data_IF_294820522518
#
_entry.id   IF_294820522518
#
_cell.length_a   1.000
_cell.length_b   1.000
_cell.length_c   1.000
_cell.angle_alpha   90.00
_cell.angle_beta   90.00
_cell.angle_gamma   90.00
#
_symmetry.space_group_name_H-M   'P 1'
#
loop_
_entity.id
_entity.type
_entity.pdbx_description
1 polymer ?
#
# COMPACT_ATOMS: atom_id res chain seq x y z
N UNK A 1 22.47 6.03 -19.08
CA UNK A 1 23.26 4.91 -18.45
C UNK A 1 24.77 5.41 -18.90
N UNK A 2 26.07 5.52 -18.37
CA UNK A 2 27.51 5.82 -18.14
C UNK A 2 28.34 5.07 -18.08
N UNK A 3 28.08 4.29 -17.06
CA UNK A 3 28.96 3.15 -16.49
C UNK A 3 29.17 1.76 -16.94
N UNK A 4 27.90 1.54 -16.68
CA UNK A 4 27.36 -0.13 -17.34
C UNK A 4 28.08 -0.23 -19.18
N UNK A 5 27.16 0.79 -20.01
CA UNK A 5 27.41 1.07 -21.16
C UNK A 5 29.25 1.31 -21.45
N UNK A 6 29.89 1.78 -21.09
CA UNK A 6 31.50 1.96 -21.15
C UNK A 6 31.97 0.55 -20.83
N UNK A 7 31.34 -0.05 -19.30
CA UNK A 7 32.31 -1.66 -19.38
C UNK A 7 31.90 -2.75 -20.55
N UNK A 8 30.90 -2.49 -20.76
CA UNK A 8 30.28 -3.34 -21.79
C UNK A 8 30.90 -3.60 -23.21
N UNK A 9 31.64 -2.03 -23.60
CA UNK A 9 32.32 -2.05 -24.67
C UNK A 9 33.53 -1.85 -24.42
N UNK A 10 34.22 -1.47 -23.50
CA UNK A 10 35.65 -1.82 -23.30
C UNK A 10 35.83 -4.09 -23.07
N UNK A 11 34.94 -4.34 -22.69
CA UNK A 11 34.77 -5.73 -22.50
C UNK A 11 34.71 -6.56 -23.38
N UNK A 12 33.91 -5.92 -24.76
CA UNK A 12 33.31 -6.45 -25.83
C UNK A 12 34.74 -6.17 -26.85
N UNK A 13 35.48 -5.23 -26.16
CA UNK A 13 36.75 -4.97 -27.31
C UNK A 13 37.82 -5.44 -26.85
N UNK A 14 38.08 -6.32 -26.14
CA UNK A 14 39.22 -7.30 -25.34
C UNK A 14 40.25 -6.40 -24.80
N UNK A 15 40.17 -5.09 -24.36
CA UNK A 15 41.05 -4.34 -24.62
C UNK A 15 40.70 -3.18 -23.59
N UNK A 16 41.62 -3.15 -22.38
CA UNK A 16 40.70 -2.72 -20.87
C UNK A 16 41.53 -0.81 -20.80
N UNK A 17 42.08 -0.39 -21.83
CA UNK A 17 43.10 0.50 -21.21
C UNK A 17 42.15 1.88 -21.82
N UNK A 18 41.43 1.62 -22.92
CA UNK A 18 40.19 2.93 -23.15
C UNK A 18 38.95 3.10 -22.31
N UNK A 19 38.81 2.84 -21.63
CA UNK A 19 37.95 2.93 -20.25
C UNK A 19 37.57 4.38 -19.69
N UNK A 20 38.99 5.03 -19.53
CA UNK A 20 38.74 6.68 -19.00
C UNK A 20 38.18 7.93 -19.75
N UNK A 21 38.84 7.27 -21.36
CA UNK A 21 38.38 8.15 -22.32
C UNK A 21 37.03 7.57 -23.22
N UNK A 22 36.43 6.04 -22.71
CA UNK A 22 35.68 5.96 -23.09
C UNK A 22 34.32 6.78 -22.41
N UNK A 23 34.94 6.79 -20.72
CA UNK A 23 33.54 7.34 -19.43
C UNK A 23 33.53 8.32 -19.83
N UNK A 24 34.60 9.53 -20.24
CA UNK A 24 34.96 10.82 -20.34
C UNK A 24 33.75 11.14 -21.60
N UNK A 25 33.85 10.33 -22.94
CA UNK A 25 33.03 10.63 -23.91
C UNK A 25 31.49 9.78 -23.78
N UNK A 26 30.78 9.09 -22.76
CA UNK A 26 30.15 8.57 -22.70
C UNK A 26 28.73 10.06 -21.40
N UNK A 27 29.94 10.25 -20.74
CA UNK A 27 29.58 11.73 -20.03
C UNK A 27 29.14 12.67 -20.62
N UNK A 28 30.11 13.26 -21.44
CA UNK A 28 29.78 14.43 -22.25
C UNK A 28 28.63 14.42 -23.10
N UNK A 29 28.67 12.89 -24.02
CA UNK A 29 27.06 12.65 -24.58
C UNK A 29 26.36 12.84 -23.95
N UNK A 30 26.09 12.39 -22.63
CA UNK A 30 25.25 12.11 -21.81
C UNK A 30 24.51 13.73 -21.47
N UNK A 31 25.37 14.28 -20.96
CA UNK A 31 25.50 15.76 -20.57
C UNK A 31 24.41 16.96 -21.57
N UNK A 32 25.12 16.04 -23.05
CA UNK A 32 24.29 17.01 -24.21
C UNK A 32 23.01 16.59 -24.60
N UNK A 33 23.02 15.01 -24.43
CA UNK A 33 21.71 14.48 -24.78
C UNK A 33 20.49 14.62 -23.76
N UNK A 34 20.81 14.56 -22.42
CA UNK A 34 20.08 15.11 -21.17
C UNK A 34 19.55 16.79 -21.54
N UNK A 35 20.34 17.92 -22.60
CA UNK A 35 19.78 18.98 -22.85
C UNK A 35 18.96 18.97 -23.54
N UNK A 36 18.89 18.24 -24.38
CA UNK A 36 17.78 18.20 -25.91
C UNK A 36 16.65 17.26 -25.21
N UNK A 37 17.04 15.89 -24.68
CA UNK A 37 15.74 15.19 -24.66
C UNK A 37 16.13 14.31 -23.00
N UNK A 38 14.95 13.48 -23.23
CA UNK A 38 14.68 12.31 -21.92
C UNK A 38 15.32 11.28 -22.79
N UNK A 39 16.12 10.20 -21.84
CA UNK A 39 16.37 9.11 -22.47
C UNK A 39 15.46 8.51 -23.11
N UNK A 40 15.49 7.35 -24.38
CA UNK A 40 14.76 6.63 -25.09
C UNK A 40 13.54 5.79 -23.91
N UNK A 41 14.90 4.98 -22.63
CA UNK A 41 13.61 4.04 -21.83
C UNK A 41 13.03 4.75 -21.29
N UNK A 42 13.25 6.51 -20.65
CA UNK A 42 12.41 7.21 -19.76
C UNK A 42 11.08 7.74 -20.15
N UNK A 43 11.28 7.76 -21.46
CA UNK A 43 10.09 8.19 -22.80
C UNK A 43 9.40 7.17 -22.62
N UNK A 44 9.57 5.88 -22.64
CA UNK A 44 8.87 4.66 -23.27
C UNK A 44 8.10 4.42 -21.61
N UNK A 45 8.94 4.91 -20.49
CA UNK A 45 8.50 4.32 -18.99
C UNK A 45 7.05 5.21 -19.15
N UNK A 46 7.38 6.82 -19.85
CA UNK A 46 6.72 7.70 -19.11
C UNK A 46 5.13 7.59 -20.32
N UNK A 47 5.13 7.40 -21.74
CA UNK A 47 4.32 6.47 -22.81
C UNK A 47 3.41 5.74 -22.07
N UNK A 48 4.14 5.08 -21.72
CA UNK A 48 3.56 3.22 -20.68
C UNK A 48 2.18 3.67 -19.24
N UNK A 49 2.97 5.26 -19.11
CA UNK A 49 2.61 5.08 -17.56
C UNK A 49 2.97 4.02 -16.56
N UNK A 50 4.08 3.74 -16.59
CA UNK A 50 4.46 2.67 -15.82
C UNK A 50 5.16 3.00 -14.30
N UNK A 51 4.11 3.05 -12.94
CA UNK A 51 4.83 3.92 -12.29
C UNK A 51 5.91 3.72 -11.42
N UNK A 52 7.10 4.22 -12.09
CA UNK A 52 9.07 3.88 -11.93
C UNK A 52 8.94 5.31 -10.68
N UNK A 53 9.43 4.61 -9.48
CA UNK A 53 10.46 5.39 -8.99
C UNK A 53 11.48 5.86 -9.26
N UNK A 54 11.76 6.84 -9.83
CA UNK A 54 13.37 7.24 -10.15
C UNK A 54 14.01 7.39 -9.30
N UNK A 55 15.44 7.38 -9.40
CA UNK A 55 16.94 6.90 -8.22
C UNK A 55 16.73 8.74 -7.71
N UNK A 56 16.63 10.01 -8.58
CA UNK A 56 16.91 11.13 -8.33
C UNK A 56 15.86 11.91 -7.76
N UNK A 57 15.53 12.48 -6.78
CA UNK A 57 14.47 13.81 -6.45
C UNK A 57 15.23 15.56 -7.07
N UNK A 58 15.27 14.86 -8.44
CA UNK A 58 16.65 15.95 -8.68
C UNK A 58 15.73 17.17 -8.72
N UNK A 59 14.17 17.06 -9.47
CA UNK A 59 13.05 18.31 -9.78
C UNK A 59 13.02 19.03 -8.89
N UNK A 60 12.33 18.26 -7.90
CA UNK A 60 11.76 19.33 -6.51
C UNK A 60 11.84 18.64 -4.95
N UNK A 61 13.48 18.14 -4.75
CA UNK A 61 13.74 17.55 -3.60
C UNK A 61 12.31 17.92 -2.10
N UNK A 62 12.16 19.66 -2.22
CA UNK A 62 11.41 20.23 -1.30
C UNK A 62 9.77 19.86 -1.20
N UNK A 63 9.31 19.51 -1.91
CA UNK A 63 8.06 18.41 -2.16
C UNK A 63 7.93 17.25 -1.38
N UNK A 64 9.02 16.40 -1.42
CA UNK A 64 8.79 15.31 -0.82
C UNK A 64 8.97 15.34 0.43
N UNK A 65 9.91 15.97 1.18
CA UNK A 65 10.21 16.76 2.60
C UNK A 65 8.93 17.35 3.02
N UNK A 66 8.24 17.77 2.42
CA UNK A 66 7.15 19.04 3.11
C UNK A 66 5.67 18.56 3.00
N UNK A 67 5.60 17.11 2.08
CA UNK A 67 4.16 16.51 2.58
C UNK A 67 4.17 15.28 2.81
N UNK A 68 3.88 15.12 3.91
CA UNK A 68 3.33 13.73 5.05
C UNK A 68 2.45 12.49 4.38
N UNK A 69 2.88 11.19 4.98
CA UNK A 69 2.32 10.55 4.64
C UNK A 69 1.29 10.29 4.86
N UNK A 70 0.46 10.60 5.75
CA UNK A 70 -0.65 10.89 6.26
C UNK A 70 -1.59 11.84 5.34
N UNK A 71 -0.82 12.62 4.27
CA UNK A 71 -1.61 13.06 3.41
C UNK A 71 -1.49 12.59 1.85
N UNK A 72 -0.84 11.57 1.98
CA UNK A 72 -0.65 10.77 0.62
C UNK A 72 -1.19 8.99 0.85
N UNK A 73 -1.14 9.02 2.12
CA UNK A 73 -1.74 7.25 1.78
C UNK A 73 -3.23 6.90 1.83
N UNK A 74 -3.78 5.84 1.49
CA UNK A 74 -5.29 5.37 1.42
C UNK A 74 -5.85 5.29 2.39
N UNK A 75 -6.74 6.11 2.58
CA UNK A 75 -7.16 5.29 4.35
C UNK A 75 -8.50 4.70 4.22
N UNK A 76 -8.98 4.41 2.95
CA UNK A 76 -10.55 3.55 2.41
C UNK A 76 -9.30 2.14 2.87
N UNK A 77 -9.15 1.71 4.21
CA UNK A 77 -8.45 0.20 3.95
C UNK A 77 -9.05 -0.97 4.40
N UNK A 78 -9.97 -1.65 3.67
CA UNK A 78 -10.47 -3.07 4.07
C UNK A 78 -9.63 -3.94 5.21
N UNK A 79 -9.78 -4.18 6.61
CA UNK A 79 -9.41 -5.01 7.42
C UNK A 79 -9.45 -6.31 7.53
N UNK A 80 -9.38 -7.10 7.31
CA UNK A 80 -9.66 -8.66 7.53
C UNK A 80 -9.18 -8.95 9.67
N UNK A 81 -10.03 -9.63 9.80
CA UNK A 81 -9.91 -10.55 11.09
C UNK A 81 -9.21 -11.61 10.99
N UNK A 82 -8.72 -12.06 12.23
CA UNK A 82 -7.74 -13.04 12.63
C UNK A 82 -8.76 -14.64 11.66
N UNK A 83 -9.86 -14.84 12.33
CA UNK A 83 -11.10 -15.25 11.80
C UNK A 83 -12.23 -14.79 11.41
N UNK A 84 -11.88 -14.69 9.85
CA UNK A 84 -13.05 -14.36 9.24
C UNK A 84 -13.90 -15.36 8.45
N UNK A 85 -15.13 -14.79 8.33
CA UNK A 85 -16.12 -15.89 7.39
C UNK A 85 -15.47 -16.06 5.87
N UNK A 86 -15.87 -16.91 5.24
CA UNK A 86 -15.31 -17.26 4.17
C UNK A 86 -16.65 -15.85 2.65
N UNK A 87 -17.26 -16.24 3.55
CA UNK A 87 -18.58 -14.79 2.45
C UNK A 87 -17.99 -14.07 2.31
N UNK A 88 -17.52 -13.05 3.95
CA UNK A 88 -16.84 -11.82 3.74
C UNK A 88 -15.70 -12.03 3.29
N UNK A 89 -14.80 -13.35 2.79
CA UNK A 89 -13.79 -13.22 2.09
C UNK A 89 -13.70 -12.80 0.82
N UNK A 90 -14.89 -13.72 0.51
CA UNK A 90 -15.48 -13.66 -1.35
C UNK A 90 -15.71 -12.25 -1.42
N UNK A 91 -16.50 -11.91 -0.86
CA UNK A 91 -17.66 -10.34 -1.12
C UNK A 91 -16.67 -9.25 -0.90
N UNK A 92 -15.02 -9.22 -0.09
CA UNK A 92 -14.42 -8.22 -0.24
C UNK A 92 -13.04 -8.34 -1.36
N UNK A 93 -12.68 -10.09 -1.84
CA UNK A 93 -12.36 -10.14 -3.12
C UNK A 93 -13.15 -9.90 -4.28
N UNK A 94 -14.65 -9.95 -4.25
CA UNK A 94 -14.92 -9.42 -5.73
C UNK A 94 -15.23 -7.77 -5.38
N UNK A 95 -15.76 -7.23 -4.70
CA UNK A 95 -15.41 -5.77 -4.41
C UNK A 95 -14.20 -4.75 -4.92
N UNK A 96 -13.27 -5.28 -4.50
CA UNK A 96 -11.86 -4.69 -4.35
C UNK A 96 -10.92 -5.16 -4.82
N UNK A 97 -10.06 -4.82 -5.47
CA UNK A 97 -8.86 -4.83 -6.75
C UNK A 97 -7.62 -4.95 -5.37
N UNK A 98 -7.62 -4.74 -4.46
CA UNK A 98 -6.83 -4.32 -3.59
C UNK A 98 -5.76 -5.72 -3.63
N UNK A 99 -3.98 -5.50 -3.33
CA UNK A 99 -3.36 -6.31 -3.49
C UNK A 99 -2.83 -6.92 -2.17
N UNK A 100 -3.28 -6.35 -1.20
CA UNK A 100 -3.05 -6.27 0.26
C UNK A 100 -3.79 -6.04 1.46
N UNK A 101 -4.26 -6.77 2.30
CA UNK A 101 -4.87 -6.20 3.52
C UNK A 101 -4.09 -6.44 4.96
N UNK A 102 -4.60 -5.43 5.77
CA UNK A 102 -4.40 -5.60 6.95
C UNK A 102 -5.16 -6.48 7.74
N UNK A 103 -4.17 -7.38 8.45
CA UNK A 103 -5.13 -8.19 9.39
C UNK A 103 -5.25 -7.73 10.45
N UNK A 104 -6.35 -7.71 11.92
CA UNK A 104 -6.44 -7.27 12.86
C UNK A 104 -7.16 -8.26 13.94
N UNK A 105 -6.41 -8.10 14.82
CA UNK A 105 -7.21 -9.18 16.07
C UNK A 105 -8.38 -8.63 16.55
N UNK A 106 -9.62 -9.03 16.65
CA UNK A 106 -10.56 -8.41 17.36
C UNK A 106 -9.96 -8.57 19.52
N UNK A 107 -10.49 -7.26 19.56
CA UNK A 107 -9.80 -6.80 20.74
C UNK A 107 -11.45 -7.68 21.78
N UNK A 108 -10.49 -9.48 22.09
CA UNK A 108 -10.63 -9.48 23.38
C UNK A 108 -10.59 -8.82 24.31
N UNK A 109 -11.68 -8.11 24.95
CA UNK A 109 -11.43 -6.79 26.10
C UNK A 109 -10.30 -7.55 27.05
N UNK A 110 -9.31 -7.01 27.65
CA UNK A 110 -8.11 -7.12 28.49
C UNK A 110 -8.92 -8.13 29.85
N UNK A 111 -8.87 -9.48 29.25
CA UNK A 111 -9.20 -10.48 30.97
C UNK A 111 -8.44 -9.80 31.86
N UNK A 112 -8.60 -8.78 32.23
CA UNK A 112 -8.16 -8.09 33.34
C UNK A 112 -9.06 -8.83 34.51
N UNK A 113 -8.48 -9.74 35.16
CA UNK A 113 -9.35 -9.84 36.10
C UNK A 113 -9.13 -8.55 37.27
N UNK A 114 -10.34 -7.94 37.49
CA UNK A 114 -10.52 -7.28 38.77
C UNK A 114 -10.41 -8.16 39.99
N UNK A 115 -9.80 -7.41 40.65
CA UNK A 115 -9.22 -8.18 41.83
C UNK A 115 -10.62 -8.49 42.76
N UNK A 116 -11.77 -7.90 42.35
CA UNK A 116 -12.80 -7.82 43.22
C UNK A 116 -14.33 -8.01 42.60
N UNK A 117 -14.46 -8.95 41.74
CA UNK A 117 -15.40 -9.80 41.08
C UNK A 117 -16.32 -8.87 40.34
N UNK A 118 -16.04 -8.28 39.97
CA UNK A 118 -17.11 -7.30 39.15
C UNK A 118 -17.81 -7.31 37.69
N UNK A 119 -18.70 -7.78 37.28
CA UNK A 119 -18.81 -7.77 35.74
C UNK A 119 -18.29 -6.54 34.63
N UNK A 120 -17.15 -5.99 33.96
CA UNK A 120 -17.00 -4.96 33.42
C UNK A 120 -18.52 -4.94 32.42
N UNK A 121 -19.27 -4.02 32.05
CA UNK A 121 -20.36 -3.44 31.08
C UNK A 121 -18.94 -2.74 30.23
N UNK A 122 -19.05 -2.90 29.11
CA UNK A 122 -18.88 -2.92 27.28
C UNK A 122 -20.12 -2.58 26.51
N UNK A 123 -20.27 -1.63 26.45
CA UNK A 123 -21.12 -0.85 25.27
C UNK A 123 -21.24 -1.62 23.96
N UNK A 124 -22.23 -2.62 24.20
CA UNK A 124 -22.80 -3.11 22.59
C UNK A 124 -22.62 -2.11 21.36
N UNK A 125 -21.17 -2.05 20.58
CA UNK A 125 -21.50 -1.63 19.12
C UNK A 125 -21.33 -3.00 18.31
N UNK A 126 -22.49 -2.93 17.68
CA UNK A 126 -22.61 -3.73 16.79
C UNK A 126 -21.95 -3.90 15.53
N UNK A 127 -21.42 -4.80 15.54
CA UNK A 127 -20.66 -5.21 13.57
C UNK A 127 -21.24 -4.60 12.72
N UNK A 128 -20.96 -3.60 12.32
CA UNK A 128 -21.22 -3.13 11.02
C UNK A 128 -20.91 -3.63 9.35
N UNK A 129 -21.62 -3.96 8.97
CA UNK A 129 -21.32 -4.49 7.78
C UNK A 129 -20.05 -4.59 6.91
N UNK A 130 -19.38 -5.89 6.41
CA UNK A 130 -18.26 -5.29 6.02
C UNK A 130 -18.03 -4.27 5.19
N UNK A 131 -17.30 -3.32 5.17
CA UNK A 131 -17.31 -2.27 4.51
C UNK A 131 -16.44 -1.30 4.99
N UNK A 132 -16.03 -0.81 5.86
CA UNK A 132 -15.21 0.35 6.61
C UNK A 132 -15.07 0.32 8.09
N UNK A 133 -13.93 -0.44 8.46
CA UNK A 133 -13.09 -0.82 10.03
C UNK A 133 -12.60 0.82 10.16
N UNK A 134 -13.49 1.40 11.54
CA UNK A 134 -13.09 2.00 12.36
C UNK A 134 -11.86 1.00 13.08
N UNK A 135 -10.24 1.92 13.13
CA UNK A 135 -9.38 0.90 13.48
C UNK A 135 -9.01 1.39 15.13
N UNK A 136 -10.13 1.81 15.85
CA UNK A 136 -10.18 2.15 17.05
C UNK A 136 -10.14 1.21 18.05
N UNK A 137 -10.62 0.15 17.70
CA UNK A 137 -11.04 -0.84 19.03
C UNK A 137 -10.47 -2.38 18.71
N UNK A 138 -9.06 -2.39 17.65
CA UNK A 138 -8.34 -3.09 16.75
C UNK A 138 -7.03 -3.64 16.91
N UNK A 139 -6.31 -4.55 17.49
CA UNK A 139 -4.95 -5.18 17.12
C UNK A 139 -4.38 -4.81 16.09
N UNK A 140 -3.56 -4.11 15.66
CA UNK A 140 -2.95 -4.84 14.34
C UNK A 140 -2.31 -5.83 14.76
N UNK A 141 -2.24 -7.07 13.72
CA UNK A 141 -1.21 -8.40 13.77
C UNK A 141 -0.67 -8.33 12.93
N UNK A 142 -0.80 -8.25 11.66
CA UNK A 142 0.10 -8.08 10.43
C UNK A 142 -0.59 -8.09 9.07
N UNK A 143 0.04 -8.49 8.16
CA UNK A 143 -0.64 -7.70 6.91
C UNK A 143 -1.02 -9.54 6.13
N UNK A 144 -1.83 -9.48 5.18
CA UNK A 144 -1.78 -10.58 4.10
C UNK A 144 -2.00 -10.29 3.07
N UNK A 145 -1.51 -11.50 2.04
CA UNK A 145 -1.51 -10.59 0.27
C UNK A 145 -2.80 -11.36 -0.30
N UNK A 146 -3.25 -10.58 -1.30
CA UNK A 146 -5.05 -11.13 -2.29
C UNK A 146 -4.32 -12.30 -2.66
N UNK A 147 -3.10 -12.60 -3.13
CA UNK A 147 -2.79 -14.30 -3.17
C UNK A 147 -2.59 -15.20 -2.24
N UNK A 148 -2.27 -14.64 -1.39
CA UNK A 148 -2.28 -16.01 -0.16
C UNK A 148 -4.08 -15.86 0.15
N UNK A 149 -4.84 -15.09 0.42
CA UNK A 149 -6.04 -15.33 0.52
C UNK A 149 -6.96 -16.32 -0.26
N UNK A 150 -6.97 -16.31 -1.48
CA UNK A 150 -7.07 -16.74 -2.48
C UNK A 150 -6.79 -18.17 -3.12
N UNK A 151 -5.15 -18.04 -2.60
CA UNK A 151 -4.63 -19.65 -2.29
C UNK A 151 -5.60 -20.49 -0.56
N UNK A 152 -5.60 -19.73 0.09
CA UNK A 152 -6.81 -20.33 1.50
C UNK A 152 -7.89 -20.88 0.46
N UNK A 153 -8.74 -20.10 0.11
CA UNK A 153 -9.88 -20.19 -0.46
C UNK A 153 -10.04 -21.46 -1.37
N UNK A 154 -8.90 -21.64 -2.44
CA UNK A 154 -8.93 -22.67 -3.40
C UNK A 154 -8.79 -24.11 -2.42
N UNK A 155 -7.53 -23.84 -1.99
CA UNK A 155 -7.49 -25.11 -0.75
C UNK A 155 -8.60 -25.64 0.11
N UNK A 156 -9.55 -24.61 0.47
CA UNK A 156 -10.75 -24.89 1.22
C UNK A 156 -11.74 -25.53 0.23
N UNK A 157 -11.99 -25.11 -0.88
CA UNK A 157 -13.02 -25.70 -1.77
C UNK A 157 -12.52 -26.79 -2.03
N UNK A 158 -10.74 -27.10 -1.93
CA UNK A 158 -9.96 -28.76 -2.71
C UNK A 158 -10.25 -29.36 -1.39
N UNK A 159 -10.21 -29.27 -0.05
CA UNK A 159 -10.68 -29.58 1.48
C UNK A 159 -12.27 -30.07 1.14
N UNK A 160 -12.83 -29.53 0.47
CA UNK A 160 -14.48 -29.94 0.67
C UNK A 160 -14.44 -31.19 -0.04
N UNK A 161 -14.06 -30.63 -1.14
CA UNK A 161 -14.41 -32.25 -2.07
C UNK A 161 -13.25 -33.43 -1.98
N UNK A 162 -12.18 -33.20 -0.91
CA UNK A 162 -11.38 -34.16 -0.30
C UNK A 162 -11.22 -34.48 1.38
N UNK A 163 -12.16 -35.03 2.04
CA UNK A 163 -13.18 -35.34 3.40
C UNK A 163 -11.90 -35.51 4.36
N UNK A 164 -10.96 -36.15 3.24
CA UNK A 164 -9.38 -36.41 3.94
C UNK A 164 -8.32 -35.17 4.65
N UNK A 165 -8.75 -34.04 4.02
CA UNK A 165 -7.68 -32.95 4.07
C UNK A 165 -8.80 -32.10 5.14
N UNK A 166 -10.00 -32.45 4.86
CA UNK A 166 -10.86 -31.37 5.61
C UNK A 166 -10.14 -30.92 7.21
N UNK A 167 -10.12 -29.49 7.37
CA UNK A 167 -9.41 -28.41 8.37
C UNK A 167 -8.19 -28.68 9.06
N UNK A 168 -7.30 -29.15 7.71
CA UNK A 168 -6.10 -28.94 8.01
C UNK A 168 -5.56 -27.18 6.83
N UNK A 169 -4.55 -26.94 8.19
CA UNK A 169 -3.97 -26.00 7.49
C UNK A 169 -3.28 -25.72 6.21
N UNK A 170 -3.18 -24.77 4.94
CA UNK A 170 -2.71 -24.67 3.51
C UNK A 170 -1.17 -24.93 4.28
N UNK A 171 -0.41 -26.14 4.00
CA UNK A 171 0.69 -26.11 3.98
C UNK A 171 1.98 -25.12 3.08
N UNK A 172 3.24 -24.82 3.92
CA UNK A 172 3.42 -23.96 2.95
C UNK A 172 4.30 -24.16 1.66
N UNK A 173 4.49 -25.83 1.69
CA UNK A 173 4.93 -26.52 -0.11
C UNK A 173 4.02 -26.39 -1.11
N UNK A 174 2.54 -26.27 -0.38
CA UNK A 174 1.63 -26.26 -1.69
C UNK A 174 1.09 -24.67 -1.89
N UNK A 175 1.78 -23.83 -1.51
CA UNK A 175 1.84 -21.67 -1.66
C UNK A 175 1.29 -22.25 -3.16
N UNK A 176 2.73 -22.58 -3.57
CA UNK A 176 3.23 -21.89 -5.09
C UNK A 176 2.73 -22.91 -6.26
N UNK A 177 1.61 -24.05 -5.34
CA UNK A 177 1.06 -25.21 -6.27
C UNK A 177 -0.82 -24.58 -6.10
N UNK A 178 -1.17 -23.96 -5.51
CA UNK A 178 -2.64 -23.34 -5.03
C UNK A 178 -2.77 -22.10 -5.67
N UNK A 179 -1.37 -21.33 -5.74
CA UNK A 179 -1.31 -20.12 -6.70
C UNK A 179 -1.28 -20.40 -8.40
N UNK A 180 -1.69 -19.90 -9.19
CA UNK A 180 -1.35 -20.11 -10.74
C UNK A 180 -0.60 -19.17 -11.07
N UNK A 181 0.55 -20.18 -11.39
CA UNK A 181 1.82 -19.32 -12.36
C UNK A 181 0.98 -18.15 -13.05
N UNK A 182 1.64 -16.91 -12.90
CA UNK A 182 1.16 -15.78 -13.64
C UNK A 182 -0.29 -15.18 -15.08
N UNK A 183 0.03 -16.38 -15.72
CA UNK A 183 -0.99 -16.35 -17.00
C UNK A 183 -2.32 -16.32 -16.69
N UNK A 184 -3.27 -16.44 -15.74
CA UNK A 184 -4.30 -16.41 -15.70
C UNK A 184 -5.16 -15.73 -14.59
N UNK A 185 -5.57 -14.49 -14.85
CA UNK A 185 -6.51 -14.00 -13.89
C UNK A 185 -7.71 -14.51 -14.39
N UNK A 186 -7.95 -15.24 -15.26
CA UNK A 186 -9.23 -16.25 -15.13
C UNK A 186 -9.37 -17.05 -13.95
N UNK A 187 -8.08 -17.55 -13.52
CA UNK A 187 -8.39 -18.73 -12.30
C UNK A 187 -8.29 -17.90 -11.11
N UNK A 188 -8.27 -16.71 -10.75
CA UNK A 188 -9.11 -16.06 -9.50
C UNK A 188 -10.23 -15.74 -9.28
N UNK A 189 -10.71 -15.27 -10.68
CA UNK A 189 -12.21 -15.03 -10.94
C UNK A 189 -13.58 -16.42 -11.30
N UNK A 190 -12.36 -17.88 -11.19
CA UNK A 190 -13.09 -18.73 -11.29
C UNK A 190 -13.07 -19.51 -10.16
N UNK A 191 -12.40 -19.41 -8.88
CA UNK A 191 -12.49 -19.38 -7.42
C UNK A 191 -13.17 -18.90 -7.35
N UNK A 192 -13.43 -17.34 -7.14
CA UNK A 192 -14.40 -16.86 -6.82
C UNK A 192 -15.54 -17.05 -6.96
N UNK A 193 -16.16 -17.53 -8.13
CA UNK A 193 -17.26 -18.15 -8.78
C UNK A 193 -17.90 -19.46 -8.12
N UNK A 194 -16.69 -19.91 -8.30
CA UNK A 194 -16.71 -21.63 -7.83
C UNK A 194 -16.73 -21.99 -6.47
N UNK A 195 -16.92 -20.82 -5.21
CA UNK A 195 -16.60 -21.70 -4.02
C UNK A 195 -17.82 -22.05 -3.58
N UNK A 196 -18.36 -22.87 -2.98
CA UNK A 196 -19.52 -23.57 -2.13
C UNK A 196 -20.18 -22.74 -1.55
N UNK A 197 -21.49 -22.70 -1.75
CA UNK A 197 -22.17 -21.83 -0.64
C UNK A 197 -22.28 -22.16 0.34
N UNK A 198 -22.29 -23.68 0.66
CA UNK A 198 -21.95 -24.45 2.19
C UNK A 198 -20.93 -24.16 2.81
N UNK A 199 -19.72 -23.38 2.04
CA UNK A 199 -18.22 -23.32 2.74
C UNK A 199 -18.81 -21.56 3.00
N UNK A 200 -19.89 -20.89 2.86
CA UNK A 200 -19.59 -19.20 3.16
C UNK A 200 -19.77 -18.64 5.04
N UNK A 201 -20.74 -19.73 5.64
CA UNK A 201 -20.35 -19.97 7.15
C UNK A 201 -19.34 -20.15 7.80
N UNK A 202 -18.11 -20.66 7.43
CA UNK A 202 -17.00 -21.70 7.45
C UNK A 202 -16.19 -20.28 8.34
N UNK A 203 -15.75 -20.18 8.79
CA UNK A 203 -14.53 -19.41 9.77
C UNK A 203 -13.27 -19.98 8.95
N UNK A 204 -12.52 -18.77 8.43
CA UNK A 204 -10.73 -19.30 7.97
C UNK A 204 -10.01 -18.80 9.01
N UNK A 205 -9.08 -19.25 9.78
CA UNK A 205 -7.81 -18.99 10.79
C UNK A 205 -6.65 -18.41 9.48
N UNK A 206 -6.59 -17.01 9.50
CA UNK A 206 -5.31 -16.61 8.71
C UNK A 206 -4.33 -16.36 9.41
N UNK A 207 -4.00 -16.18 10.70
CA UNK A 207 -2.90 -16.41 11.64
C UNK A 207 -1.64 -17.07 10.89
N UNK A 208 -1.50 -18.25 10.76
CA UNK A 208 -0.72 -18.71 9.99
C UNK A 208 0.12 -18.30 8.71
N UNK A 209 -0.60 -17.61 8.46
CA UNK A 209 -0.88 -16.98 6.95
C UNK A 209 -0.13 -15.39 6.84
N UNK A 210 -0.42 -14.61 8.08
CA UNK A 210 -0.16 -13.38 8.22
C UNK A 210 1.23 -12.84 7.98
N UNK A 211 1.68 -12.11 7.38
CA UNK A 211 3.09 -11.49 7.58
C UNK A 211 3.13 -10.61 8.59
N UNK A 212 3.43 -11.13 9.72
CA UNK A 212 4.07 -10.33 11.33
C UNK A 212 4.71 -9.38 11.34
N UNK A 213 6.05 -9.17 10.43
CA UNK A 213 6.69 -7.96 10.49
C UNK A 213 6.59 -7.10 9.11
N UNK A 214 5.36 -6.88 8.52
CA UNK A 214 5.21 -5.55 7.15
C UNK A 214 5.99 -4.54 7.42
N UNK A 215 6.56 -3.67 6.42
CA UNK A 215 6.77 -2.64 6.75
C UNK A 215 5.69 -1.41 7.27
N UNK A 216 6.61 -0.86 8.00
CA UNK A 216 5.32 -0.26 8.80
C UNK A 216 6.06 1.47 8.69
N UNK A 217 5.67 2.57 8.23
CA UNK A 217 5.89 3.90 8.85
C UNK A 217 4.77 4.72 9.76
N UNK A 218 5.00 6.13 10.13
CA UNK A 218 4.81 6.57 11.09
C UNK A 218 3.70 7.72 10.19
N UNK A 219 2.66 7.69 10.31
CA UNK A 219 1.57 8.74 9.61
C UNK A 219 2.05 9.81 9.91
N UNK A 220 2.70 10.82 10.72
CA UNK A 220 3.63 11.58 10.30
C UNK A 220 4.84 12.21 9.72
N UNK A 221 5.62 10.78 9.24
CA UNK A 221 6.61 10.58 8.54
C UNK A 221 6.31 11.30 6.97
N UNK A 222 7.58 11.85 6.52
CA UNK A 222 7.81 12.43 4.95
C UNK A 222 7.20 11.48 3.89
N UNK A 223 7.13 11.95 2.98
CA UNK A 223 6.95 10.89 1.96
C UNK A 223 8.89 10.44 1.07
N UNK A 224 9.44 11.98 1.42
CA UNK A 224 10.83 11.45 1.43
C UNK A 224 11.14 10.06 1.90
N UNK A 225 10.91 9.89 2.96
CA UNK A 225 11.07 8.49 4.10
C UNK A 225 10.63 7.29 3.40
N UNK A 226 9.35 7.49 2.93
CA UNK A 226 8.40 6.79 2.05
C UNK A 226 9.29 5.90 1.27
N UNK A 227 9.54 6.82 0.22
CA UNK A 227 10.43 6.45 -1.05
C UNK A 227 11.57 5.73 -0.87
N UNK A 228 12.22 6.17 0.44
CA UNK A 228 13.71 5.87 0.37
C UNK A 228 13.16 4.00 1.03
N UNK A 229 12.13 4.00 1.56
CA UNK A 229 11.90 2.43 2.07
C UNK A 229 11.42 1.88 0.98
N UNK A 230 10.54 2.39 0.52
CA UNK A 230 10.35 1.83 -1.07
C UNK A 230 11.41 1.07 -2.21
N UNK A 231 12.26 1.99 -2.65
CA UNK A 231 13.13 2.12 -2.98
C UNK A 231 14.41 0.80 -2.44
N UNK A 232 14.69 0.97 -1.00
CA UNK A 232 15.50 0.00 -0.69
C UNK A 232 15.23 -0.80 -0.16
N UNK A 233 14.39 -1.30 -0.08
CA UNK A 233 13.41 -2.42 0.77
C UNK A 233 12.32 -3.39 -0.24
N UNK A 234 12.27 -2.34 -1.49
CA UNK A 234 11.33 -3.08 -2.43
C UNK A 234 9.90 -3.77 -2.35
N UNK A 235 9.54 -3.03 -1.23
CA UNK A 235 8.00 -3.46 -0.60
C UNK A 235 7.32 -3.31 -1.87
N UNK A 236 6.11 -3.40 -1.83
CA UNK A 236 4.63 -3.03 -2.55
C UNK A 236 3.50 -2.50 -1.87
N UNK A 237 3.68 -2.44 -0.60
CA UNK A 237 3.26 -2.18 0.65
C UNK A 237 3.36 -1.57 1.89
N UNK A 238 3.52 -0.44 2.13
CA UNK A 238 3.95 -0.13 2.84
C UNK A 238 2.79 0.44 4.29
N UNK A 239 2.53 -0.21 5.62
CA UNK A 239 1.30 0.08 6.41
C UNK A 239 1.60 1.73 7.16
N UNK A 240 0.49 2.63 7.00
CA UNK A 240 0.87 3.68 7.54
C UNK A 240 0.09 3.56 9.55
N UNK A 241 0.62 3.94 10.34
CA UNK A 241 0.46 3.83 11.65
C UNK A 241 0.52 4.82 12.25
N UNK A 242 -0.46 5.16 13.30
CA UNK A 242 -0.23 6.27 14.33
C UNK A 242 0.71 5.67 15.27
N UNK A 243 1.87 6.22 15.36
CA UNK A 243 2.88 5.66 16.34
C UNK A 243 2.45 5.97 17.50
N UNK A 244 2.07 7.08 18.20
CA UNK A 244 0.79 6.87 19.70
C UNK A 244 0.34 5.78 19.81
N UNK A 245 -0.14 5.18 19.27
CA UNK A 245 -1.41 4.23 19.35
C UNK A 245 -1.27 3.11 18.79
N UNK A 246 0.05 2.65 17.93
CA UNK A 246 0.30 1.42 17.08
C UNK A 246 -0.81 1.22 15.88
N UNK A 247 -1.94 2.50 15.59
CA UNK A 247 -3.41 1.55 15.20
C UNK A 247 -2.71 2.29 13.47
N UNK A 248 -3.42 1.44 12.87
CA UNK A 248 -2.84 1.23 11.55
C UNK A 248 -3.88 2.59 10.69
N UNK A 249 -3.85 3.48 10.39
CA UNK A 249 -4.37 4.49 9.70
C UNK A 249 -4.77 5.00 8.07
N UNK A 250 -3.61 3.91 7.52
CA UNK A 250 -3.59 3.91 6.35
C UNK A 250 -2.64 2.69 5.23
N UNK A 251 -2.88 2.39 3.97
CA UNK A 251 -1.72 2.10 3.10
C UNK A 251 -0.88 2.37 2.26
N UNK A 252 0.17 2.59 2.14
CA UNK A 252 0.55 3.36 0.87
C UNK A 252 1.11 2.39 0.46
N UNK A 253 1.11 2.75 -1.30
CA UNK A 253 1.88 2.09 -2.64
C UNK A 253 2.97 2.88 -3.58
N UNK A 254 3.64 2.63 -4.30
CA UNK A 254 4.54 3.67 -4.90
C UNK A 254 3.68 4.07 -6.13
N UNK A 255 2.29 3.80 -6.60
CA UNK A 255 1.48 4.95 -6.99
C UNK A 255 1.34 6.24 -6.33
N UNK A 256 1.04 6.08 -4.83
CA UNK A 256 0.88 6.97 -4.20
C UNK A 256 1.87 8.45 -4.12
N UNK A 257 2.93 7.62 -4.15
CA UNK A 257 4.07 8.35 -4.06
C UNK A 257 5.20 8.84 -5.28
N UNK A 258 4.55 8.91 -6.17
CA UNK A 258 4.70 9.44 -7.77
C UNK A 258 4.67 10.57 -7.48
N UNK A 259 6.03 11.22 -8.27
CA UNK A 259 5.82 12.83 -8.08
C UNK A 259 4.93 13.80 -8.66
N UNK A 260 4.06 12.75 -9.60
CA UNK A 260 2.88 13.69 -9.96
C UNK A 260 1.75 13.91 -8.91
N UNK A 261 1.46 12.82 -8.19
CA UNK A 261 0.55 12.55 -7.17
C UNK A 261 0.82 13.39 -5.97
N UNK A 262 2.51 13.53 -5.74
CA UNK A 262 3.02 14.38 -4.15
C UNK A 262 2.48 15.40 -4.68
N UNK A 263 2.87 16.12 -6.31
CA UNK A 263 2.21 17.11 -6.48
C UNK A 263 1.07 18.23 -6.31
N UNK A 264 0.11 17.13 -6.92
CA UNK A 264 -1.35 17.53 -6.58
C UNK A 264 -1.66 17.41 -4.91
N UNK A 265 -1.32 16.21 -4.42
CA UNK A 265 -1.49 16.84 -3.24
C UNK A 265 -1.07 17.51 -2.48
N UNK A 266 0.16 18.02 -2.52
CA UNK A 266 0.78 19.48 -1.90
C UNK A 266 -0.53 20.51 -2.57
N UNK A 267 -0.73 20.80 -3.66
CA UNK A 267 -1.32 21.76 -3.99
C UNK A 267 -2.96 22.26 -2.89
N UNK A 268 -3.54 20.73 -3.16
CA UNK A 268 -4.75 20.43 -2.74
C UNK A 268 -4.55 20.57 -0.92
N UNK A 269 -3.42 20.58 -0.27
CA UNK A 269 -3.29 20.73 1.21
C UNK A 269 -2.78 22.24 0.97
N UNK A 270 -2.46 22.76 0.11
CA UNK A 270 -2.24 24.53 0.05
C UNK A 270 -3.50 25.33 0.41
N UNK A 271 -4.29 24.50 -0.92
CA UNK A 271 -5.67 25.21 -0.98
C UNK A 271 -6.23 25.38 0.14
N UNK A 272 -6.50 24.47 0.78
CA UNK A 272 -7.30 24.26 2.01
C UNK A 272 -6.40 25.07 3.32
N UNK A 273 -5.52 24.53 3.04
CA UNK A 273 -4.84 26.04 4.43
C UNK A 273 -4.93 27.56 4.30
N UNK A 274 -4.93 27.82 3.03
CA UNK A 274 -4.85 29.57 2.53
C UNK A 274 -6.49 29.56 2.58
N UNK A 275 -7.49 28.50 2.70
CA UNK A 275 -9.02 28.57 2.91
C UNK A 275 -9.40 29.04 4.28
N UNK A 276 -9.05 28.41 5.15
CA UNK A 276 -8.90 28.23 6.80
C UNK A 276 -8.06 29.34 7.33
N UNK A 277 -6.98 29.35 6.44
CA UNK A 277 -6.38 30.76 7.02
C UNK A 277 -7.38 32.16 6.69
N UNK A 278 -8.00 32.12 5.58
CA UNK A 278 -8.50 33.05 5.24
C UNK A 278 -9.83 33.19 6.38
N UNK A 279 -10.47 32.16 6.63
CA UNK A 279 -12.01 32.09 7.01
C UNK A 279 -11.59 32.52 8.40
N UNK A 280 -10.45 31.85 9.13
CA UNK A 280 -9.66 32.31 10.81
C UNK A 280 -9.72 33.88 10.99
N UNK A 281 -8.45 34.30 9.52
CA UNK A 281 -8.56 35.96 9.41
C UNK A 281 -9.66 36.82 9.88
N UNK A 282 -10.70 36.26 8.73
CA UNK A 282 -12.07 37.15 8.69
C UNK A 282 -12.81 36.35 10.53
N UNK A 283 -12.20 35.60 11.31
CA UNK A 283 -13.40 35.07 12.46
C UNK A 283 -12.56 35.50 13.51
N UNK A 284 -11.03 35.86 13.01
CA UNK A 284 -10.94 36.26 14.43
C UNK A 284 -9.55 37.41 14.29
N UNK A 285 -9.13 38.77 14.06
CA UNK A 285 -8.54 39.24 13.18
C UNK A 285 -7.10 39.78 14.50
N UNK A 286 -7.71 39.78 15.22
CA UNK A 286 -6.27 39.94 16.64
C UNK A 286 -5.44 38.70 16.58
N UNK A 287 -5.77 37.64 16.19
CA UNK A 287 -5.00 36.95 15.82
C UNK A 287 -4.14 36.04 15.13
N UNK A 288 -4.67 36.89 13.84
CA UNK A 288 -3.78 36.61 12.40
C UNK A 288 -1.77 36.41 12.41
N UNK A 289 -1.34 36.42 13.56
CA UNK A 289 0.24 36.37 13.72
C UNK A 289 0.72 34.81 14.27
N UNK A 290 -0.17 34.45 14.38
CA UNK A 290 0.16 33.05 15.38
C UNK A 290 -0.53 31.76 14.54
N UNK A 291 -0.94 32.25 13.45
CA UNK A 291 -1.69 31.00 12.50
C UNK A 291 -0.78 30.01 11.47
N UNK A 292 0.71 30.57 11.42
CA UNK A 292 1.65 29.89 10.71
C UNK A 292 2.43 28.54 10.91
N UNK A 293 1.54 27.94 11.96
CA UNK A 293 2.21 26.47 12.32
C UNK A 293 0.91 25.71 12.14
N UNK A 294 -0.48 26.22 12.15
CA UNK A 294 -1.76 25.30 12.02
C UNK A 294 -1.97 24.64 10.71
N UNK A 295 -2.19 23.25 10.32
CA UNK A 295 -1.90 22.35 9.38
C UNK A 295 -2.92 21.33 9.08
N UNK A 296 -4.58 21.55 8.23
CA UNK A 296 -5.44 21.02 8.13
C UNK A 296 -5.61 19.77 7.72
N UNK A 297 -6.57 18.87 8.68
CA UNK A 297 -6.64 17.49 8.91
C UNK A 297 -7.33 17.35 7.00
N UNK A 298 -6.32 16.71 6.09
CA UNK A 298 -7.56 16.31 5.39
C UNK A 298 -8.39 14.75 5.29
N UNK A 299 -9.43 14.85 5.01
CA UNK A 299 -10.56 13.41 5.05
C UNK A 299 -10.82 13.23 3.64
N UNK A 300 -9.70 12.11 3.06
CA UNK A 300 -10.19 11.78 1.43
C UNK A 300 -11.39 10.53 1.50
N UNK A 301 -12.62 11.77 0.57
CA UNK A 301 -13.35 10.58 0.48
C UNK A 301 -13.17 10.53 -1.28
N UNK A 302 -12.74 9.88 -2.04
CA UNK A 302 -12.75 9.93 -3.40
C UNK A 302 -12.76 8.41 -3.95
N UNK A 303 -13.26 8.54 -4.71
CA UNK A 303 -13.60 7.11 -5.47
C UNK A 303 -12.63 7.09 -6.77
N UNK A 304 -12.46 5.52 -7.34
CA UNK A 304 -11.78 5.06 -8.41
C UNK A 304 -11.76 6.03 -9.58
N UNK A 305 -10.13 5.99 -9.86
CA UNK A 305 -9.65 6.74 -10.62
C UNK A 305 -9.39 5.87 -11.58
N UNK A 306 -10.33 4.74 -11.53
CA UNK A 306 -10.06 3.03 -12.97
C UNK A 306 -10.37 3.04 -13.98
N UNK A 307 -11.48 4.12 -14.15
CA UNK A 307 -12.54 4.19 -15.21
C UNK A 307 -12.31 5.35 -16.05
N UNK A 308 -11.52 5.90 -16.12
CA UNK A 308 -10.40 6.99 -17.43
C UNK A 308 -10.38 6.38 -18.45
N UNK A 309 -10.67 5.15 -18.90
CA UNK A 309 -9.90 4.43 -20.03
C UNK A 309 -10.98 3.66 -20.80
N UNK A 310 -12.22 4.02 -20.81
CA UNK A 310 -12.83 3.75 -22.12
C UNK A 310 -13.57 4.84 -22.53
N UNK A 311 -13.69 5.47 -23.40
CA UNK A 311 -14.13 6.12 -24.85
C UNK A 311 -12.57 6.21 -26.00
N UNK A 312 -13.23 5.69 -27.36
CA UNK A 312 -12.08 5.82 -28.10
C UNK A 312 -11.24 4.59 -28.40
#
# INVERSE_FOLDING_TARGET
MTVSVVLIASESAGFGTGVITGTMVAVIAKFTGDFFNTGIYDLHIGLKGIPILEPRLLEKPDLFYRVLCRDVMERNVYALYDRSKVSDLVRILKEHKHGCFPVTAKFLEPVGLAPDGGIPRVPIVAPEPAGLMNFSNVQFRGMIERRVLVACLYHLTSQYKDDVLYGKPLPRNRYDTAYPNTRYKSREAWILEHVPKELYDNEVHLDPYIDRNPAIISDKATVAEAREMFRSTGQRHIICVWLKTGRVVGIMTRKDILPETVEFVDEQVRSVANQLEEEFRFANPRYASSIASFRPQFVSGFHDFSDMDRDD
#
